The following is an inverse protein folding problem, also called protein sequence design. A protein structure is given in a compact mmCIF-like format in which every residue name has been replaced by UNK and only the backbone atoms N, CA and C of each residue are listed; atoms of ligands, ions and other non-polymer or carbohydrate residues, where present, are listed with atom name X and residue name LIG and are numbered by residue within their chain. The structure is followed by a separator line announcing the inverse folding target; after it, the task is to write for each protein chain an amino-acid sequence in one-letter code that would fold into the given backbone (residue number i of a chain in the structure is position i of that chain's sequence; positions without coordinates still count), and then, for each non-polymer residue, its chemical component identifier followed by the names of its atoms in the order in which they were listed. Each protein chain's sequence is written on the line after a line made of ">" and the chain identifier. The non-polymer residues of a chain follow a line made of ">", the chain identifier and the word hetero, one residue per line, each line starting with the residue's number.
data_IF_892639333903
#
_entry.id   IF_892639333903
#
_cell.length_a   1.000
_cell.length_b   1.000
_cell.length_c   1.000
_cell.angle_alpha   90.00
_cell.angle_beta   90.00
_cell.angle_gamma   90.00
#
_symmetry.space_group_name_H-M   'P 1'
#
loop_
_entity.id
_entity.type
_entity.pdbx_description
1 polymer ?
#
# COMPACT_ATOMS: atom_id res chain seq x y z
N UNK A 1 -7.59 9.25 -11.61
CA UNK A 1 -8.64 10.56 -10.73
C UNK A 1 -7.41 11.32 -10.11
N UNK A 2 -7.52 12.55 -9.41
CA UNK A 2 -6.52 13.58 -9.02
C UNK A 2 -7.34 13.90 -8.18
N UNK A 3 -7.26 14.21 -6.87
CA UNK A 3 -7.74 15.41 -5.92
C UNK A 3 -6.88 15.85 -4.68
N UNK A 4 -6.52 17.03 -3.93
CA UNK A 4 -6.10 17.29 -3.01
C UNK A 4 -7.11 17.24 -1.46
N UNK A 5 -7.13 16.68 -0.47
CA UNK A 5 -7.87 16.98 0.99
C UNK A 5 -7.30 17.00 2.18
N UNK A 6 -7.34 18.29 2.28
CA UNK A 6 -7.07 19.07 2.83
C UNK A 6 -7.56 18.98 4.56
N UNK A 7 -7.54 18.13 5.49
CA UNK A 7 -7.79 18.35 6.98
C UNK A 7 -8.28 19.33 7.17
N UNK A 8 -9.85 19.93 7.49
CA UNK A 8 -10.22 20.62 8.14
C UNK A 8 -10.84 21.95 7.05
N UNK A 9 -10.31 21.68 5.52
CA UNK A 9 -10.76 22.53 5.01
C UNK A 9 -11.85 21.40 3.42
N UNK A 10 -11.45 20.83 3.62
CA UNK A 10 -12.16 20.11 2.68
C UNK A 10 -12.67 18.47 3.02
N UNK A 11 -13.65 17.80 2.37
CA UNK A 11 -14.51 16.41 2.34
C UNK A 11 -12.75 15.80 2.92
N UNK A 12 -12.69 15.07 3.20
CA UNK A 12 -12.15 13.63 3.68
C UNK A 12 -11.98 12.77 2.09
N UNK A 13 -10.89 11.81 2.21
CA UNK A 13 -11.17 10.63 1.35
C UNK A 13 -12.27 9.63 1.12
N UNK A 14 -12.60 9.13 2.61
CA UNK A 14 -13.40 8.58 3.69
C UNK A 14 -14.64 9.16 3.19
N UNK A 15 -15.15 10.46 2.89
CA UNK A 15 -16.49 10.98 2.45
C UNK A 15 -16.32 10.84 1.06
N UNK A 16 -15.49 10.69 0.48
CA UNK A 16 -15.71 10.83 -1.15
C UNK A 16 -15.55 9.28 -1.76
N UNK A 17 -14.75 8.93 -1.07
CA UNK A 17 -14.61 6.74 -1.60
C UNK A 17 -15.16 6.21 -0.37
N UNK A 18 -16.48 5.49 -0.21
CA UNK A 18 -16.48 4.39 0.60
C UNK A 18 -15.75 3.43 0.30
N UNK A 19 -15.66 2.21 1.38
CA UNK A 19 -14.42 1.21 1.15
C UNK A 19 -15.51 0.11 0.36
N UNK A 20 -14.52 -0.25 -0.61
CA UNK A 20 -14.98 -1.48 -1.64
C UNK A 20 -16.12 -2.60 -1.29
N UNK A 21 -16.85 -2.77 -1.45
CA UNK A 21 -17.30 -4.25 -0.79
C UNK A 21 -17.23 -5.07 -2.27
N UNK A 22 -16.73 -6.70 -1.46
CA UNK A 22 -16.00 -7.15 -2.68
C UNK A 22 -14.75 -7.11 -3.32
N UNK A 23 -14.54 -7.85 -3.98
CA UNK A 23 -13.51 -8.08 -5.08
C UNK A 23 -12.77 -6.62 -5.79
N UNK A 24 -11.92 -6.08 -5.59
CA UNK A 24 -11.56 -4.51 -6.28
C UNK A 24 -10.86 -5.03 -7.36
N UNK A 25 -11.37 -4.41 -8.40
CA UNK A 25 -10.55 -4.72 -9.87
C UNK A 25 -9.18 -3.99 -9.65
N UNK A 26 -7.94 -4.79 -10.25
CA UNK A 26 -6.46 -4.77 -10.22
C UNK A 26 -6.51 -4.21 -11.14
N UNK A 27 -5.02 -3.75 -11.51
CA UNK A 27 -4.48 -3.41 -12.72
C UNK A 27 -4.24 -4.79 -13.68
N UNK A 28 -4.28 -5.14 -13.15
CA UNK A 28 -3.94 -6.78 -14.07
C UNK A 28 -5.34 -7.15 -14.91
N UNK A 29 -6.25 -7.43 -14.10
CA UNK A 29 -7.71 -7.19 -14.35
C UNK A 29 -8.09 -5.76 -15.72
N UNK A 30 -8.14 -5.22 -15.37
CA UNK A 30 -8.85 -4.63 -15.95
C UNK A 30 -7.16 -3.59 -16.82
N UNK A 31 -6.54 -3.71 -16.70
CA UNK A 31 -5.32 -2.92 -17.79
C UNK A 31 -5.08 -1.26 -16.94
N UNK A 32 -4.21 -1.16 -17.70
CA UNK A 32 -3.68 0.61 -17.58
C UNK A 32 -2.58 0.88 -18.92
N UNK A 33 -3.06 2.16 -19.24
CA UNK A 33 -1.73 2.76 -20.27
C UNK A 33 -1.02 3.25 -19.88
N UNK A 34 0.35 3.48 -20.03
CA UNK A 34 1.55 3.55 -19.34
C UNK A 34 1.81 5.42 -19.17
N UNK A 35 0.81 5.94 -19.72
CA UNK A 35 0.72 7.69 -19.75
C UNK A 35 0.25 8.13 -18.29
N UNK A 36 -0.88 7.45 -18.26
CA UNK A 36 -1.68 7.71 -16.83
C UNK A 36 -1.07 8.02 -15.72
N UNK A 37 -0.59 7.20 -15.02
CA UNK A 37 0.00 6.84 -13.91
C UNK A 37 1.22 8.23 -14.07
N UNK A 38 2.10 8.27 -14.96
CA UNK A 38 3.02 9.82 -14.85
C UNK A 38 2.54 11.06 -14.95
N UNK A 39 1.13 11.64 -16.29
CA UNK A 39 0.07 12.47 -15.42
C UNK A 39 -0.40 12.84 -14.49
N UNK A 40 -1.07 11.53 -13.76
CA UNK A 40 -1.47 11.94 -12.36
C UNK A 40 -0.45 12.35 -11.56
N UNK A 41 0.42 11.27 -11.21
CA UNK A 41 1.65 11.71 -10.18
C UNK A 41 1.92 13.05 -10.48
N UNK A 42 2.10 13.61 -11.93
CA UNK A 42 2.62 14.93 -12.05
C UNK A 42 1.28 15.97 -11.65
N UNK A 43 0.61 15.78 -11.73
CA UNK A 43 -0.52 16.94 -10.77
C UNK A 43 -0.82 16.56 -9.57
N UNK A 44 -0.89 15.72 -9.05
CA UNK A 44 -0.32 15.65 -7.61
C UNK A 44 0.81 16.05 -6.64
N UNK A 45 1.95 15.67 -7.66
CA UNK A 45 3.35 16.49 -7.06
C UNK A 45 3.03 18.12 -7.19
N UNK A 46 2.45 18.75 -8.19
CA UNK A 46 2.27 20.03 -8.53
C UNK A 46 0.97 20.37 -7.22
N UNK A 47 0.04 19.47 -6.64
CA UNK A 47 -1.06 20.04 -5.51
C UNK A 47 -0.27 19.86 -4.57
N UNK A 48 0.67 19.24 -4.15
CA UNK A 48 1.75 19.18 -2.60
C UNK A 48 2.52 19.87 -3.12
N UNK A 49 3.22 20.63 -3.58
CA UNK A 49 3.75 21.37 -4.01
C UNK A 49 3.40 23.03 -3.91
N UNK A 50 1.94 23.08 -4.39
CA UNK A 50 1.38 24.25 -3.88
C UNK A 50 0.78 24.57 -2.13
N UNK A 51 0.55 23.44 -1.44
CA UNK A 51 0.37 23.14 -0.07
C UNK A 51 1.53 23.55 0.81
N UNK A 52 2.94 22.96 0.65
CA UNK A 52 3.95 22.95 0.87
C UNK A 52 4.74 24.11 0.92
N UNK A 53 4.37 24.88 -0.12
CA UNK A 53 5.07 26.30 -0.61
C UNK A 53 4.00 27.36 0.21
N UNK A 54 2.96 27.26 0.81
CA UNK A 54 2.38 27.80 1.72
C UNK A 54 1.22 28.63 0.90
N UNK A 55 1.05 27.83 -0.04
CA UNK A 55 0.13 28.65 -1.55
C UNK A 55 -1.27 27.58 -1.58
N UNK A 56 -1.87 27.07 -0.58
CA UNK A 56 -3.05 26.25 -0.32
C UNK A 56 -4.50 26.34 -1.05
N UNK A 57 -4.58 28.21 -1.10
CA UNK A 57 -5.54 28.52 -1.87
C UNK A 57 -5.40 28.44 -3.62
N UNK A 58 -4.32 28.34 -3.33
CA UNK A 58 -3.69 27.69 -5.33
C UNK A 58 -4.41 26.07 -5.58
N UNK A 59 -4.57 25.59 -4.49
CA UNK A 59 -4.64 23.95 -4.93
C UNK A 59 -6.16 24.00 -5.21
N UNK A 60 -6.63 23.05 -6.54
CA UNK A 60 -8.06 22.50 -6.82
C UNK A 60 -8.52 22.28 -5.83
N UNK A 61 -9.74 22.23 -5.09
CA UNK A 61 -11.57 21.88 -4.33
C UNK A 61 -11.95 21.61 -5.51
N UNK A 62 -11.54 20.51 -5.98
CA UNK A 62 -12.13 19.62 -7.10
C UNK A 62 -11.36 17.89 -7.25
N UNK A 63 -12.54 17.22 -7.37
CA UNK A 63 -11.39 16.20 -8.21
C UNK A 63 -11.21 15.89 -9.49
N UNK A 64 -10.26 15.99 -10.09
CA UNK A 64 -9.92 15.40 -11.60
C UNK A 64 -10.15 14.07 -12.19
N UNK A 65 -10.56 14.04 -13.12
CA UNK A 65 -10.68 13.00 -13.74
C UNK A 65 -10.22 13.09 -15.00
N UNK A 66 -9.31 11.88 -15.20
CA UNK A 66 -8.63 11.84 -16.46
C UNK A 66 -8.67 10.81 -17.45
N UNK A 67 -8.89 10.60 -18.75
CA UNK A 67 -9.13 9.84 -19.31
C UNK A 67 -8.71 10.19 -20.86
N UNK A 68 -7.19 9.25 -20.62
CA UNK A 68 -6.37 9.83 -22.29
C UNK A 68 -6.67 9.35 -23.13
N UNK A 69 -7.36 8.21 -22.94
CA UNK A 69 -8.13 7.65 -24.83
C UNK A 69 -8.90 8.39 -25.27
N UNK A 70 -10.12 9.07 -24.18
CA UNK A 70 -10.94 10.47 -24.76
C UNK A 70 -10.46 11.82 -24.95
N UNK A 71 -9.23 11.96 -24.89
CA UNK A 71 -8.28 12.90 -24.22
C UNK A 71 -9.46 14.28 -23.35
N UNK A 72 -10.05 13.52 -22.53
CA UNK A 72 -11.11 14.15 -21.27
C UNK A 72 -10.33 14.26 -20.47
N UNK A 73 -10.92 15.72 -19.57
CA UNK A 73 -10.19 16.23 -18.62
C UNK A 73 -11.70 16.75 -17.55
N UNK A 74 -12.22 15.99 -16.90
CA UNK A 74 -13.44 16.16 -16.00
C UNK A 74 -13.48 17.09 -14.94
N UNK A 75 -13.81 18.46 -14.51
CA UNK A 75 -13.57 18.41 -13.13
C UNK A 75 -14.89 18.27 -11.95
N UNK A 76 -14.94 16.97 -11.22
CA UNK A 76 -15.87 16.89 -10.73
C UNK A 76 -15.95 17.92 -8.88
N UNK A 77 -17.17 18.41 -8.61
CA UNK A 77 -16.96 19.63 -7.39
C UNK A 77 -16.38 18.35 -6.17
N UNK A 78 -15.88 18.57 -5.43
CA UNK A 78 -16.31 18.36 -3.49
C UNK A 78 -17.56 18.71 -3.26
N UNK A 79 -18.54 17.44 -2.54
CA UNK A 79 -19.35 17.57 -1.99
C UNK A 79 -18.91 18.04 -0.42
N UNK A 80 -20.38 18.36 0.13
CA UNK A 80 -19.88 18.77 2.01
C UNK A 80 -19.18 17.78 2.61
N UNK A 81 -18.39 17.87 3.96
CA UNK A 81 -18.15 16.86 4.90
C UNK A 81 -19.04 16.07 5.54
N UNK A 82 -19.44 15.18 5.93
CA UNK A 82 -20.60 13.97 6.08
C UNK A 82 -20.39 14.50 7.54
N UNK A 83 -21.69 15.03 8.58
CA UNK A 83 -21.73 15.28 9.75
C UNK A 83 -21.18 13.88 10.72
N UNK A 84 -21.51 12.81 10.12
CA UNK A 84 -21.56 11.59 10.73
C UNK A 84 -19.91 10.71 9.97
N UNK A 85 -19.10 11.17 9.41
CA UNK A 85 -18.13 11.04 8.92
C UNK A 85 -16.95 10.48 10.25
N UNK A 86 -16.85 9.08 10.60
CA UNK A 86 -15.78 8.60 11.47
C UNK A 86 -14.56 9.30 11.71
N UNK A 87 -14.32 9.73 9.87
CA UNK A 87 -12.72 10.27 9.73
C UNK A 87 -12.62 11.66 10.46
N UNK A 88 -12.96 12.83 9.18
CA UNK A 88 -13.04 13.93 9.34
C UNK A 88 -13.95 14.66 10.22
N UNK A 89 -14.87 13.99 10.83
CA UNK A 89 -15.90 14.59 12.02
C UNK A 89 -15.69 13.90 13.03
N UNK A 90 -15.25 12.76 13.00
CA UNK A 90 -14.93 12.59 15.08
C UNK A 90 -13.73 12.32 15.00
N UNK A 91 -13.11 11.66 14.50
CA UNK A 91 -11.23 11.62 14.87
C UNK A 91 -11.08 10.39 14.71
N UNK A 92 -12.13 9.23 14.14
CA UNK A 92 -11.87 8.19 14.35
C UNK A 92 -11.45 7.64 13.02
N UNK A 93 -10.25 6.54 13.10
CA UNK A 93 -9.58 5.78 12.09
C UNK A 93 -9.76 4.50 11.92
N UNK A 94 -11.32 3.56 11.89
CA UNK A 94 -11.44 2.28 11.75
C UNK A 94 -10.32 1.46 11.42
N UNK A 95 -9.79 1.83 10.01
CA UNK A 95 -8.98 0.80 8.57
C UNK A 95 -7.49 0.95 9.79
N UNK A 96 -7.14 1.96 10.36
CA UNK A 96 -6.14 1.66 11.22
C UNK A 96 -6.06 0.71 12.22
N UNK A 97 -6.99 0.14 13.01
CA UNK A 97 -7.38 -0.47 14.18
C UNK A 97 -8.01 -1.40 13.74
N UNK A 98 -8.27 -1.98 12.50
CA UNK A 98 -8.79 -3.18 11.89
C UNK A 98 -7.17 -4.04 11.54
N UNK A 99 -6.33 -3.00 10.85
CA UNK A 99 -5.31 -3.11 10.68
C UNK A 99 -4.36 -3.67 11.86
N UNK A 100 -4.16 -2.55 12.97
CA UNK A 100 -3.72 -3.39 13.95
C UNK A 100 -3.93 -4.34 14.78
N UNK A 101 -5.12 -5.02 14.59
CA UNK A 101 -5.92 -6.09 15.39
C UNK A 101 -5.73 -7.00 14.56
N UNK A 102 -5.35 -7.30 12.94
CA UNK A 102 -5.58 -8.66 12.42
C UNK A 102 -4.02 -8.71 12.00
N UNK A 103 -3.38 -9.95 12.88
CA UNK A 103 -1.76 -10.23 12.99
C UNK A 103 -1.35 -10.29 11.15
N UNK A 104 -0.67 -11.26 10.82
CA UNK A 104 0.05 -10.81 9.58
C UNK A 104 -0.94 -10.39 8.61
N UNK A 105 -0.58 -9.63 7.76
CA UNK A 105 -1.61 -8.93 6.79
C UNK A 105 -0.95 -9.39 5.30
N UNK A 106 -1.30 -10.16 4.40
CA UNK A 106 -1.11 -10.43 3.24
C UNK A 106 -1.73 -9.21 2.46
N UNK A 107 -0.94 -8.96 1.46
CA UNK A 107 -1.61 -8.51 -0.51
C UNK A 107 -0.60 -8.72 -1.59
N UNK A 108 -1.21 -9.01 -2.50
CA UNK A 108 -0.56 -9.31 -3.92
C UNK A 108 -0.07 -7.94 -4.28
N UNK A 109 0.82 -8.14 -4.65
CA UNK A 109 1.93 -7.04 -5.27
C UNK A 109 1.68 -7.18 -6.93
N UNK A 110 0.99 -6.14 -7.33
CA UNK A 110 1.00 -6.08 -9.20
C UNK A 110 2.13 -6.37 -9.85
N UNK A 111 2.00 -7.33 -10.86
CA UNK A 111 3.08 -7.55 -12.07
C UNK A 111 4.22 -7.96 -11.33
N UNK A 112 4.55 -8.30 -10.35
CA UNK A 112 6.15 -9.13 -9.66
C UNK A 112 5.91 -10.70 -9.18
N UNK A 113 5.12 -11.64 -9.34
CA UNK A 113 4.79 -12.89 -8.66
C UNK A 113 5.36 -12.79 -7.35
N UNK A 114 4.67 -11.77 -5.96
CA UNK A 114 4.90 -11.30 -5.09
C UNK A 114 3.87 -11.35 -4.34
N UNK A 115 3.61 -11.59 -3.32
CA UNK A 115 2.90 -11.63 -1.88
C UNK A 115 3.81 -10.60 -1.31
N UNK A 116 3.01 -9.32 -0.59
CA UNK A 116 3.71 -8.93 0.84
C UNK A 116 2.89 -9.11 2.07
N UNK A 117 3.98 -9.87 3.04
CA UNK A 117 3.27 -9.96 4.04
C UNK A 117 3.50 -9.03 5.59
N UNK A 118 2.83 -8.32 6.30
CA UNK A 118 3.37 -7.58 7.15
C UNK A 118 2.94 -8.02 8.82
N UNK A 119 4.07 -8.38 9.10
CA UNK A 119 4.16 -8.87 10.59
C UNK A 119 4.12 -7.98 11.80
N UNK A 120 3.05 -7.59 12.92
CA UNK A 120 3.38 -6.57 14.18
C UNK A 120 4.60 -6.07 14.43
N UNK A 121 4.91 -7.17 14.93
CA UNK A 121 6.53 -6.79 15.66
C UNK A 121 7.59 -6.26 14.67
N UNK A 122 8.50 -5.83 15.02
CA UNK A 122 9.95 -5.51 14.35
C UNK A 122 11.15 -6.66 14.48
N UNK A 123 11.56 -7.09 12.99
CA UNK A 123 12.51 -7.74 13.12
C UNK A 123 13.93 -7.62 13.21
N UNK A 124 14.57 -8.02 14.75
CA UNK A 124 16.14 -7.90 14.32
C UNK A 124 16.57 -9.43 12.97
N UNK A 125 17.19 -8.24 12.33
CA UNK A 125 17.26 -9.43 10.99
C UNK A 125 18.85 -9.84 11.70
N UNK A 126 19.50 -9.35 12.68
CA UNK A 126 21.40 -9.85 12.93
C UNK A 126 20.57 -11.25 13.44
N UNK A 127 19.91 -11.08 15.11
CA UNK A 127 19.58 -12.51 15.52
C UNK A 127 18.57 -13.93 14.51
N UNK A 128 18.00 -13.13 14.00
CA UNK A 128 17.38 -14.12 13.10
C UNK A 128 18.24 -14.89 11.64
N UNK A 129 19.26 -13.86 11.09
CA UNK A 129 20.44 -14.36 10.28
C UNK A 129 21.13 -15.42 10.79
N UNK A 130 21.62 -15.26 11.97
CA UNK A 130 22.61 -15.85 13.10
C UNK A 130 21.79 -17.11 13.41
N UNK A 131 20.51 -17.80 13.88
CA UNK A 131 19.89 -18.45 13.78
C UNK A 131 18.86 -19.63 12.61
N UNK A 132 19.38 -19.08 11.59
CA UNK A 132 18.63 -19.38 9.82
C UNK A 132 19.97 -20.26 9.29
N UNK A 133 21.20 -19.32 9.47
CA UNK A 133 22.42 -19.63 8.85
C UNK A 133 22.16 -21.03 8.76
N UNK A 134 22.30 -21.51 9.83
CA UNK A 134 22.52 -23.63 10.15
C UNK A 134 21.79 -23.96 9.47
N UNK A 135 20.66 -23.69 8.62
CA UNK A 135 19.56 -24.88 8.83
C UNK A 135 19.04 -24.24 6.76
N UNK A 136 19.10 -23.07 6.62
CA UNK A 136 18.82 -22.26 5.25
C UNK A 136 19.81 -21.70 5.01
N UNK A 137 20.28 -21.74 3.55
CA UNK A 137 20.25 -20.88 2.32
C UNK A 137 20.02 -18.82 2.53
N UNK A 138 21.11 -18.17 2.98
CA UNK A 138 20.19 -16.64 3.54
C UNK A 138 21.29 -16.29 2.58
N UNK A 139 21.18 -14.70 2.66
CA UNK A 139 22.34 -13.58 2.13
C UNK A 139 21.52 -12.84 2.96
N UNK A 140 22.07 -11.81 3.47
CA UNK A 140 22.49 -10.76 4.12
C UNK A 140 22.83 -8.82 3.69
N UNK A 141 22.14 -8.39 3.96
CA UNK A 141 23.13 -6.50 4.04
C UNK A 141 22.38 -5.76 5.60
N UNK A 142 22.41 -4.38 5.34
CA UNK A 142 22.59 -3.86 6.40
C UNK A 142 21.05 -3.51 6.55
N UNK A 143 20.20 -3.50 5.23
CA UNK A 143 18.90 -3.27 4.89
C UNK A 143 17.94 -4.00 5.16
N UNK A 144 18.33 -5.53 4.97
CA UNK A 144 17.23 -6.70 4.39
C UNK A 144 17.90 -8.29 4.80
N UNK A 145 17.68 -9.11 5.20
CA UNK A 145 17.52 -10.35 4.93
C UNK A 145 16.88 -11.28 4.09
N UNK A 146 17.47 -11.84 3.05
CA UNK A 146 17.03 -12.68 2.21
C UNK A 146 16.91 -14.26 2.25
N UNK A 147 15.95 -15.34 2.14
CA UNK A 147 15.72 -16.77 2.64
C UNK A 147 15.52 -17.54 1.69
N UNK A 148 15.98 -18.07 0.89
CA UNK A 148 16.15 -19.25 -0.16
C UNK A 148 15.68 -20.35 0.58
N UNK A 149 14.26 -21.11 0.53
CA UNK A 149 13.98 -22.26 1.21
C UNK A 149 13.90 -23.15 0.00
N UNK A 150 13.89 -22.65 -1.04
CA UNK A 150 13.83 -23.95 -2.66
C UNK A 150 14.13 -23.27 -3.55
N UNK A 151 14.23 -23.70 -4.70
CA UNK A 151 14.59 -22.80 -6.06
C UNK A 151 13.31 -22.10 -7.04
N UNK A 152 11.88 -22.32 -6.22
CA UNK A 152 10.77 -21.10 -6.67
C UNK A 152 10.65 -20.19 -6.10
N UNK A 153 11.37 -19.95 -4.16
CA UNK A 153 10.41 -19.31 -3.67
C UNK A 153 11.48 -18.62 -3.27
N UNK A 154 11.36 -16.84 -2.67
CA UNK A 154 12.49 -16.18 -2.36
C UNK A 154 11.96 -15.40 -1.07
N UNK A 155 12.00 -15.51 0.20
CA UNK A 155 11.62 -14.36 1.65
C UNK A 155 12.64 -13.58 1.61
N UNK A 156 12.07 -12.44 1.25
CA UNK A 156 12.74 -11.02 1.92
C UNK A 156 12.28 -10.56 3.06
N UNK A 157 13.18 -10.39 4.09
CA UNK A 157 12.70 -9.88 4.85
C UNK A 157 13.33 -8.44 5.54
N UNK A 158 12.31 -6.90 6.05
CA UNK A 158 12.68 -6.06 6.61
C UNK A 158 12.18 -5.71 7.87
N UNK A 159 13.75 -4.93 8.51
CA UNK A 159 13.38 -4.86 9.96
C UNK A 159 12.62 -3.79 10.45
N UNK A 160 11.40 -3.91 9.28
CA UNK A 160 10.43 -3.14 9.94
C UNK A 160 9.04 -4.15 10.25
N UNK A 161 9.29 -5.01 10.35
CA UNK A 161 7.77 -6.38 10.18
C UNK A 161 7.63 -6.41 8.55
N UNK A 162 8.05 -5.87 7.71
CA UNK A 162 7.40 -6.40 6.13
C UNK A 162 8.57 -7.59 5.62
N UNK A 163 7.52 -8.23 4.98
CA UNK A 163 7.96 -9.52 4.18
C UNK A 163 7.44 -9.58 2.77
N UNK A 164 8.33 -9.96 1.36
CA UNK A 164 8.47 -9.90 0.91
C UNK A 164 7.98 -11.99 0.01
N UNK A 165 7.00 -12.63 -0.26
CA UNK A 165 7.62 -13.79 -0.66
C UNK A 165 7.32 -13.51 -1.80
N UNK A 166 8.15 -13.85 -2.93
CA UNK A 166 8.74 -13.45 -4.39
C UNK A 166 8.51 -15.48 -4.82
N UNK A 167 7.91 -15.62 -5.79
CA UNK A 167 7.79 -17.16 -6.97
C UNK A 167 6.04 -17.17 -6.41
N UNK A 168 5.34 -16.69 -6.05
CA UNK A 168 4.14 -16.70 -5.91
C UNK A 168 3.18 -15.61 -5.66
N UNK A 169 1.96 -15.81 -6.45
CA UNK A 169 0.62 -14.66 -6.65
C UNK A 169 -0.03 -15.47 -5.35
N UNK A 170 -0.31 -16.62 -4.84
CA UNK A 170 -1.07 -17.27 -3.83
C UNK A 170 -0.60 -16.83 -2.18
N UNK A 171 -2.00 -15.75 -1.99
CA UNK A 171 -1.82 -15.74 -0.56
C UNK A 171 -1.78 -16.56 0.31
N UNK A 172 -2.47 -17.87 -0.10
CA UNK A 172 -2.27 -19.09 1.24
C UNK A 172 -0.93 -20.11 0.72
N UNK A 173 -0.02 -19.88 -0.02
CA UNK A 173 1.25 -20.28 0.03
C UNK A 173 2.12 -19.46 0.31
N UNK A 174 1.82 -18.18 0.16
CA UNK A 174 3.11 -17.17 0.78
C UNK A 174 2.75 -17.20 2.50
N UNK A 175 1.32 -17.50 3.10
CA UNK A 175 1.65 -17.35 4.47
C UNK A 175 1.86 -18.95 4.90
N UNK A 176 1.57 -20.07 3.93
CA UNK A 176 2.05 -21.32 4.66
C UNK A 176 3.98 -21.22 4.32
N UNK A 177 4.81 -20.66 3.71
CA UNK A 177 5.66 -20.24 3.40
C UNK A 177 6.51 -19.36 4.91
N UNK A 178 5.86 -18.07 4.98
CA UNK A 178 6.19 -17.29 6.43
C UNK A 178 5.76 -18.17 7.41
N UNK A 179 4.91 -19.31 7.61
CA UNK A 179 5.07 -20.49 9.14
C UNK A 179 5.29 -21.51 9.21
N UNK A 180 6.22 -21.85 7.99
CA UNK A 180 7.03 -22.45 7.75
C UNK A 180 8.59 -22.19 8.15
N UNK A 181 8.83 -20.83 7.29
CA UNK A 181 9.93 -20.44 7.47
C UNK A 181 10.91 -19.55 8.13
N UNK A 182 9.94 -18.74 8.73
CA UNK A 182 9.55 -17.56 9.26
C UNK A 182 9.18 -17.18 10.48
N UNK A 183 8.26 -18.14 10.82
CA UNK A 183 7.29 -17.40 12.23
C UNK A 183 8.66 -18.69 13.16
N UNK A 184 9.48 -19.39 13.06
CA UNK A 184 9.64 -20.24 14.33
C UNK A 184 11.00 -19.40 14.64
N UNK A 185 11.03 -18.31 13.75
CA UNK A 185 12.85 -17.19 14.17
C UNK A 185 12.57 -16.14 14.98
N UNK A 186 11.10 -15.57 14.58
CA UNK A 186 10.22 -14.78 15.05
C UNK A 186 9.98 -14.85 16.76
#
# INVERSE_FOLDING_TARGET
>A
MCAGFVPGETMCLRCFISPPEGEVETCESEGIIGPVPGITASLQAAEALKYLTGSPQAMKRSVTYIDLWMNSFKELAFGEPSPHCPVCAKGEYPALREYEQQGVHAVKMCGRNTVQLKHPAVFDLDDMAARMEPQLNIYRNPFLLKVFPDNELTIVLFADGRLLVQGTEDIARAEAAYSRYIAPYC
#
